data_IF_289106140591
#
_entry.id   IF_289106140591
#
_cell.length_a   1.000
_cell.length_b   1.000
_cell.length_c   1.000
_cell.angle_alpha   90.00
_cell.angle_beta   90.00
_cell.angle_gamma   90.00
#
_symmetry.space_group_name_H-M   'P 1'
#
loop_
_entity.id
_entity.type
_entity.pdbx_description
1 polymer ?
#
# COMPACT_ATOMS: atom_id res chain seq x y z
N UNK A 1 25.33 13.70 34.55
CA UNK A 1 24.16 14.88 33.79
C UNK A 1 23.72 13.50 32.77
N UNK A 2 22.53 12.98 32.84
CA UNK A 2 21.70 11.58 32.39
C UNK A 2 21.08 12.65 31.22
N UNK A 3 21.83 12.43 30.08
CA UNK A 3 20.92 12.53 28.93
C UNK A 3 19.15 12.29 28.36
N UNK A 4 18.28 13.10 28.85
CA UNK A 4 16.68 12.53 28.42
C UNK A 4 17.01 11.67 27.41
N UNK A 5 15.94 10.60 27.84
CA UNK A 5 16.22 9.37 26.93
C UNK A 5 15.16 10.02 25.29
N UNK A 6 15.77 9.68 23.96
CA UNK A 6 15.41 9.92 22.92
C UNK A 6 14.27 10.02 22.67
N UNK A 7 12.99 10.73 22.55
CA UNK A 7 11.71 10.44 22.06
C UNK A 7 11.72 9.37 21.25
N UNK A 8 11.48 8.37 21.70
CA UNK A 8 11.47 6.70 20.63
C UNK A 8 9.92 7.25 19.60
N UNK A 9 10.73 7.90 18.35
CA UNK A 9 9.83 8.17 17.29
C UNK A 9 9.20 6.59 16.57
N UNK A 10 8.46 5.77 17.07
CA UNK A 10 7.50 4.83 16.62
C UNK A 10 7.64 4.88 14.95
N UNK A 11 8.49 4.21 14.30
CA UNK A 11 8.50 4.32 13.17
C UNK A 11 7.45 2.90 12.47
N UNK A 12 6.07 3.83 11.49
CA UNK A 12 5.06 2.38 11.73
C UNK A 12 5.82 2.03 10.20
N UNK A 13 5.79 1.17 10.24
CA UNK A 13 6.66 -0.09 9.55
C UNK A 13 5.07 -1.34 8.37
N UNK A 14 3.97 -1.23 9.23
CA UNK A 14 3.33 -1.79 9.02
C UNK A 14 1.57 -0.88 9.06
N UNK A 15 1.01 -1.03 8.02
CA UNK A 15 -0.69 0.11 7.91
C UNK A 15 -1.59 -1.06 7.60
N UNK A 16 -2.84 -1.61 8.26
CA UNK A 16 -3.51 -2.84 7.94
C UNK A 16 -4.89 -1.48 7.97
N UNK A 17 -5.65 -1.19 7.28
CA UNK A 17 -6.69 -0.39 6.94
C UNK A 17 -8.12 -1.48 6.65
N UNK A 18 -9.00 -1.12 6.82
CA UNK A 18 -10.25 -1.36 7.48
C UNK A 18 -11.50 -1.15 7.29
N UNK A 19 -12.29 -1.17 6.00
CA UNK A 19 -13.86 -0.08 6.26
C UNK A 19 -13.59 0.77 6.03
N UNK A 20 -12.34 1.48 5.27
CA UNK A 20 -12.13 3.33 5.33
C UNK A 20 -13.11 3.72 4.91
N UNK A 21 -13.65 4.79 5.52
CA UNK A 21 -14.90 5.70 4.55
C UNK A 21 -14.56 6.55 3.78
N UNK A 22 -13.24 7.02 4.05
CA UNK A 22 -12.73 8.25 3.38
C UNK A 22 -11.75 7.68 2.15
N UNK A 23 -12.37 8.59 1.12
CA UNK A 23 -12.44 7.72 -0.44
C UNK A 23 -10.60 8.31 -0.75
N UNK A 24 -10.25 9.57 -0.48
CA UNK A 24 -9.43 10.15 -0.71
C UNK A 24 -7.78 9.76 -0.30
N UNK A 25 -8.19 9.72 1.55
CA UNK A 25 -6.93 9.26 2.45
C UNK A 25 -6.00 10.24 2.10
N UNK A 26 -6.04 11.94 2.60
CA UNK A 26 -4.91 12.68 2.21
C UNK A 26 -3.06 12.08 3.03
N UNK A 27 -3.86 11.63 4.30
CA UNK A 27 -2.94 11.21 5.10
C UNK A 27 -1.68 9.90 4.46
N UNK A 28 -2.76 9.23 3.78
CA UNK A 28 -2.03 7.75 3.04
C UNK A 28 -1.13 8.05 2.03
N UNK A 29 0.14 8.91 2.37
CA UNK A 29 0.90 9.64 1.65
C UNK A 29 2.84 8.72 1.72
N UNK A 30 3.81 8.68 1.27
CA UNK A 30 4.91 8.14 1.18
C UNK A 30 5.53 9.43 2.52
N UNK A 31 5.25 10.49 2.03
CA UNK A 31 6.30 11.79 2.77
C UNK A 31 5.20 11.33 4.58
N UNK A 32 4.15 11.01 4.82
CA UNK A 32 3.32 11.04 5.93
C UNK A 32 3.84 9.48 6.68
N UNK A 33 4.18 8.57 5.61
CA UNK A 33 4.58 7.38 5.85
C UNK A 33 5.57 6.70 5.82
N UNK A 34 7.12 7.54 6.05
CA UNK A 34 8.41 6.91 5.42
C UNK A 34 9.27 5.50 5.73
N UNK A 35 8.41 5.42 6.53
CA UNK A 35 9.33 3.61 7.12
C UNK A 35 8.30 2.81 6.76
N UNK A 36 7.20 3.07 6.49
CA UNK A 36 5.79 1.50 6.08
C UNK A 36 6.85 0.91 5.00
N UNK A 37 6.78 -0.36 5.14
CA UNK A 37 6.96 -1.44 4.17
C UNK A 37 5.87 -2.36 3.94
N UNK A 38 4.59 -2.63 4.45
CA UNK A 38 4.11 -3.13 4.50
C UNK A 38 2.65 -2.72 4.65
N UNK A 39 1.45 -2.55 3.30
CA UNK A 39 0.48 -1.27 3.45
C UNK A 39 -0.89 -2.25 2.94
N UNK A 40 -1.54 -2.68 3.73
CA UNK A 40 -3.02 -3.32 3.82
C UNK A 40 -4.04 -2.43 3.45
N UNK A 41 -4.83 -2.61 2.72
CA UNK A 41 -6.20 -2.12 2.45
C UNK A 41 -7.27 -2.83 2.10
N UNK A 42 -8.40 -2.92 3.10
CA UNK A 42 -9.17 -3.87 2.61
C UNK A 42 -10.61 -3.18 2.83
N UNK A 43 -11.62 -3.23 1.76
CA UNK A 43 -13.01 -3.00 1.52
C UNK A 43 -13.07 -1.42 2.22
N UNK A 44 -14.47 -0.89 1.58
CA UNK A 44 -14.41 0.63 2.33
C UNK A 44 -14.52 1.67 0.86
N UNK A 45 -14.37 2.77 0.74
CA UNK A 45 -14.56 3.27 -0.29
C UNK A 45 -13.79 4.36 -0.53
N UNK A 46 -12.24 4.02 -0.42
CA UNK A 46 -10.91 4.36 -0.85
C UNK A 46 -10.83 4.19 -2.51
N UNK A 47 -10.95 5.36 -3.26
CA UNK A 47 -10.73 5.82 -4.33
C UNK A 47 -9.58 5.80 -5.20
N UNK A 48 -8.53 6.14 -4.56
CA UNK A 48 -7.29 6.80 -4.83
C UNK A 48 -6.20 6.37 -3.92
N UNK A 49 -4.75 5.52 -4.34
CA UNK A 49 -3.60 5.70 -4.14
C UNK A 49 -3.01 6.65 -4.52
N UNK A 50 -1.82 6.86 -3.64
CA UNK A 50 -1.29 8.38 -3.77
C UNK A 50 -0.16 8.11 -4.99
N UNK A 51 -0.08 8.74 -5.92
CA UNK A 51 0.98 8.53 -7.34
C UNK A 51 2.36 8.49 -7.11
N UNK A 52 2.65 9.33 -5.71
CA UNK A 52 4.13 9.40 -5.17
C UNK A 52 4.85 8.30 -5.25
N UNK A 53 5.89 7.93 -4.89
CA UNK A 53 6.41 6.89 -5.05
C UNK A 53 7.18 6.39 -3.64
N UNK A 54 6.39 5.26 -2.80
CA UNK A 54 6.39 4.45 -1.69
C UNK A 54 7.60 3.71 -1.97
N UNK A 55 8.92 4.45 -1.66
CA UNK A 55 10.19 3.57 -1.76
C UNK A 55 10.58 2.64 -1.03
N UNK A 56 9.92 2.34 -0.01
CA UNK A 56 9.60 1.27 1.22
C UNK A 56 8.82 -0.03 1.01
N UNK A 57 7.80 0.22 0.89
CA UNK A 57 6.55 -0.60 0.75
C UNK A 57 7.24 -1.95 -0.56
N UNK A 58 7.35 -2.94 0.29
CA UNK A 58 7.17 -4.16 -0.47
C UNK A 58 6.10 -5.14 -0.56
N UNK A 59 5.36 -4.86 0.67
CA UNK A 59 4.00 -5.66 0.70
C UNK A 59 3.03 -4.77 0.84
N UNK A 60 2.17 -5.25 -0.58
CA UNK A 60 0.81 -4.78 -1.08
C UNK A 60 -0.21 -5.37 -1.07
N UNK A 61 -1.34 -5.36 -0.12
CA UNK A 61 -2.78 -6.30 -0.12
C UNK A 61 -3.72 -5.45 -0.06
N UNK A 62 -3.77 -5.28 -1.67
CA UNK A 62 -5.24 -4.99 -1.90
C UNK A 62 -6.87 -5.33 -2.24
N UNK A 63 -7.83 -5.67 -1.12
CA UNK A 63 -8.60 -6.50 -1.03
C UNK A 63 -10.27 -5.48 -0.86
N UNK A 64 -10.96 -5.67 -2.22
CA UNK A 64 -12.37 -5.19 -2.55
C UNK A 64 -12.84 -4.34 -2.29
N UNK A 65 -11.73 -3.73 -2.76
CA UNK A 65 -11.31 -2.07 -3.26
C UNK A 65 -12.07 -1.83 -4.75
N UNK A 66 -13.23 -1.21 -5.17
CA UNK A 66 -13.82 -1.55 -6.01
C UNK A 66 -14.03 0.06 -6.81
N UNK A 67 -13.24 1.06 -6.59
CA UNK A 67 -13.12 2.60 -6.90
C UNK A 67 -12.06 2.71 -6.99
N UNK A 68 -11.07 1.57 -6.48
CA UNK A 68 -9.45 2.24 -7.23
C UNK A 68 -9.13 1.21 -8.48
N UNK A 69 -8.48 2.82 -9.56
CA UNK A 69 -8.58 2.25 -10.88
C UNK A 69 -6.93 2.79 -11.16
N UNK A 70 -6.52 1.41 -11.34
CA UNK A 70 -4.57 1.78 -11.55
C UNK A 70 -4.45 0.17 -12.76
N UNK A 71 -3.56 0.54 -13.47
CA UNK A 71 -2.91 -0.55 -14.12
C UNK A 71 -1.86 -0.92 -13.44
N UNK A 72 -1.31 -2.28 -13.99
CA UNK A 72 -0.04 -3.04 -12.93
C UNK A 72 1.22 -1.69 -13.67
N UNK A 73 1.30 -1.08 -14.56
CA UNK A 73 2.05 0.09 -14.76
C UNK A 73 2.71 0.72 -14.21
N UNK A 74 0.92 1.34 -13.42
CA UNK A 74 1.25 2.39 -12.64
C UNK A 74 1.18 1.98 -11.40
N UNK A 75 1.18 1.35 -10.82
CA UNK A 75 1.52 0.24 -9.70
C UNK A 75 2.81 -0.05 -9.40
N UNK A 76 3.36 -0.11 -10.23
CA UNK A 76 4.90 -0.56 -10.28
C UNK A 76 5.84 0.44 -10.05
N UNK A 77 5.53 1.72 -11.05
CA UNK A 77 5.74 3.51 -11.04
C UNK A 77 5.61 3.33 -9.31
N UNK A 78 4.21 3.55 -8.84
CA UNK A 78 3.97 3.84 -7.75
C UNK A 78 4.96 3.30 -6.54
N UNK A 79 5.31 1.70 -6.78
CA UNK A 79 6.08 0.91 -5.43
C UNK A 79 7.08 0.22 -6.08
N UNK A 80 7.93 0.97 -6.58
CA UNK A 80 9.30 0.42 -7.12
C UNK A 80 10.08 -0.41 -6.30
N UNK A 81 9.95 -1.18 -5.23
CA UNK A 81 10.57 -2.12 -4.22
C UNK A 81 9.42 -3.35 -3.80
N UNK A 82 8.34 -3.34 -4.64
CA UNK A 82 7.24 -3.99 -4.68
C UNK A 82 7.71 -5.59 -4.72
N UNK A 83 7.69 -6.29 -3.80
CA UNK A 83 7.96 -7.83 -3.71
C UNK A 83 6.98 -8.86 -3.35
N UNK A 84 6.00 -8.24 -3.24
CA UNK A 84 4.27 -8.88 -3.06
C UNK A 84 3.48 -8.41 -3.72
N UNK A 85 2.51 -8.48 -4.06
CA UNK A 85 1.24 -7.71 -4.64
C UNK A 85 0.14 -9.02 -4.13
N UNK A 86 -0.89 -9.01 -2.97
CA UNK A 86 -1.89 -9.29 -2.91
C UNK A 86 -3.50 -8.67 -3.60
N UNK A 87 -4.46 -9.17 -4.52
CA UNK A 87 -5.01 -8.35 -5.11
C UNK A 87 -6.14 -9.55 -5.00
N UNK A 88 -7.47 -8.76 -4.10
CA UNK A 88 -8.75 -9.76 -4.23
C UNK A 88 -9.73 -8.56 -4.37
N UNK A 89 -10.64 -8.83 -5.32
CA UNK A 89 -11.75 -8.24 -5.92
C UNK A 89 -11.50 -7.11 -5.91
N UNK A 90 -10.46 -6.24 -6.62
CA UNK A 90 -10.86 -5.17 -7.17
C UNK A 90 -10.57 -5.11 -8.62
N UNK A 91 -11.93 -4.76 -9.13
CA UNK A 91 -12.28 -4.65 -10.70
C UNK A 91 -11.94 -3.12 -11.44
N UNK A 92 -11.14 -2.33 -10.44
CA UNK A 92 -10.33 -1.11 -11.09
C UNK A 92 -8.97 -1.38 -11.41
N UNK A 93 -8.08 -2.60 -10.50
CA UNK A 93 -6.88 -2.83 -10.71
C UNK A 93 -6.63 -3.90 -11.82
N UNK A 94 -6.14 -3.52 -13.24
CA UNK A 94 -6.05 -4.25 -14.52
C UNK A 94 -4.54 -4.32 -14.52
N UNK A 95 -4.66 -5.51 -15.73
CA UNK A 95 -3.18 -6.04 -16.42
C UNK A 95 -2.45 -6.27 -15.18
N UNK A 96 -2.68 -6.96 -13.92
CA UNK A 96 -2.06 -7.57 -13.49
C UNK A 96 -0.87 -9.08 -13.41
N UNK A 97 -0.07 -8.93 -13.07
CA UNK A 97 0.60 -10.63 -13.15
C UNK A 97 0.38 -11.67 -12.39
N UNK A 98 -1.16 -11.60 -11.39
CA UNK A 98 -1.04 -12.12 -10.65
C UNK A 98 -1.23 -13.72 -10.98
N UNK A 99 -1.11 -14.48 -10.02
CA UNK A 99 -1.74 -15.67 -9.93
C UNK A 99 -3.12 -15.78 -9.56
N UNK A 100 -3.75 -17.43 -9.94
CA UNK A 100 -5.11 -17.55 -9.48
C UNK A 100 -5.90 -17.74 -8.26
N UNK A 101 -4.86 -17.41 -7.39
CA UNK A 101 -5.27 -16.98 -5.89
C UNK A 101 -5.13 -15.42 -6.26
N UNK A 102 -4.57 -14.33 -6.82
CA UNK A 102 -4.81 -12.83 -6.94
C UNK A 102 -3.35 -12.59 -6.47
N UNK A 103 -2.64 -13.65 -5.95
CA UNK A 103 -0.80 -13.37 -5.63
C UNK A 103 -0.20 -12.92 -6.74
N UNK A 104 0.96 -11.95 -6.66
CA UNK A 104 1.73 -12.03 -7.62
C UNK A 104 2.84 -11.69 -6.67
N UNK A 105 4.37 -12.12 -6.86
CA UNK A 105 5.64 -12.26 -6.05
C UNK A 105 6.38 -11.97 -7.00
N UNK A 106 7.65 -11.22 -6.08
CA UNK A 106 8.63 -10.85 -7.44
C UNK A 106 9.80 -12.42 -6.44
N UNK A 107 9.44 -13.18 -7.49
CA UNK A 107 10.68 -14.33 -7.64
C UNK A 107 12.02 -14.16 -8.27
N UNK A 108 13.07 -13.62 -6.87
CA UNK A 108 14.50 -13.48 -7.57
C UNK A 108 14.78 -14.69 -7.46
#
# INVERSE_FOLDING_TARGET
MNNPPTPLILKLEKLDLHYFPNPAAKWLTPDSLPDLEKLYIRGGSLATLDKRKWSKVKVLRLKYLREVKKTWLELGESFPKLEYLEKVKCPGITLYPCDKHGVWMNTI
#
